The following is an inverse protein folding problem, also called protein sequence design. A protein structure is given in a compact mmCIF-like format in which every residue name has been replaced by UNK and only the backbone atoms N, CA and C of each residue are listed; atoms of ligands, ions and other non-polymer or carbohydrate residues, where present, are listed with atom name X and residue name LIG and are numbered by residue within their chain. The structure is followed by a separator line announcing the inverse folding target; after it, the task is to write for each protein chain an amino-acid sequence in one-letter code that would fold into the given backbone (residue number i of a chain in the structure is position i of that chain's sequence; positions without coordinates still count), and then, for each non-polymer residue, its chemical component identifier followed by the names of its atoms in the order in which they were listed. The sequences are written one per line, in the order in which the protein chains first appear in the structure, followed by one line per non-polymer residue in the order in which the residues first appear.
data_IF_598287054304
#
_entry.id   IF_598287054304
#
_cell.length_a   1.000
_cell.length_b   1.000
_cell.length_c   1.000
_cell.angle_alpha   90.00
_cell.angle_beta   90.00
_cell.angle_gamma   90.00
#
_symmetry.space_group_name_H-M   'P 1'
#
loop_
_entity.id
_entity.type
_entity.pdbx_description
1 polymer ?
#
# COMPACT_ATOMS: atom_id res chain seq x y z
N UNK A 1 24.88 -11.91 -4.89
CA UNK A 1 24.18 -11.16 -3.73
C UNK A 1 23.85 -9.93 -3.95
N UNK A 2 22.05 -9.95 -3.60
CA UNK A 2 21.07 -9.02 -3.77
C UNK A 2 21.61 -7.97 -2.72
N UNK A 3 21.49 -6.70 -3.24
CA UNK A 3 21.90 -5.55 -2.27
C UNK A 3 21.03 -5.38 -1.65
N UNK A 4 21.05 -4.75 -0.19
CA UNK A 4 20.00 -4.25 0.86
C UNK A 4 19.30 -3.57 0.15
N UNK A 5 19.66 -2.22 -0.63
CA UNK A 5 18.55 -1.57 -1.48
C UNK A 5 17.44 -2.29 -2.59
N UNK A 6 18.23 -3.63 -3.19
CA UNK A 6 17.16 -4.37 -3.63
C UNK A 6 16.23 -5.48 -2.99
N UNK A 7 16.51 -5.57 -1.56
CA UNK A 7 15.58 -6.73 -0.84
C UNK A 7 14.59 -5.59 -0.65
N UNK A 8 14.94 -4.00 -0.33
CA UNK A 8 14.33 -3.09 0.20
C UNK A 8 13.04 -2.15 -0.83
N UNK A 9 13.76 -2.57 -2.05
CA UNK A 9 12.89 -2.00 -2.69
C UNK A 9 11.89 -3.07 -3.70
N UNK A 10 12.28 -4.28 -3.11
CA UNK A 10 10.94 -5.98 -3.36
C UNK A 10 10.23 -5.61 -2.47
N UNK A 11 10.48 -5.01 -1.36
CA UNK A 11 9.01 -5.22 0.28
C UNK A 11 8.25 -4.01 -0.61
N UNK A 12 8.76 -3.06 -0.82
CA UNK A 12 8.35 -1.93 -0.92
C UNK A 12 7.50 -1.78 -2.20
N UNK A 13 7.46 -2.35 -2.84
CA UNK A 13 6.77 -3.17 -4.26
C UNK A 13 5.64 -3.96 -3.42
N UNK A 14 6.07 -5.18 -3.37
CA UNK A 14 5.12 -6.00 -2.76
C UNK A 14 4.08 -5.75 -1.86
N UNK A 15 4.23 -4.35 -0.99
CA UNK A 15 3.06 -4.06 0.01
C UNK A 15 2.78 -2.69 -0.51
N UNK A 16 3.70 -1.62 -1.47
CA UNK A 16 2.24 -0.17 -2.29
C UNK A 16 2.52 -0.66 -3.38
N UNK A 17 3.00 -1.84 -4.01
CA UNK A 17 2.50 -1.54 -5.77
C UNK A 17 1.23 -2.11 -6.19
N UNK A 18 0.75 -2.71 -7.49
CA UNK A 18 -0.22 -3.11 -7.97
C UNK A 18 -0.68 -4.54 -7.01
N UNK A 19 -1.53 -4.28 -6.24
CA UNK A 19 -2.37 -5.27 -5.60
C UNK A 19 -2.01 -5.85 -4.10
N UNK A 20 -0.94 -4.89 -4.24
CA UNK A 20 0.02 -5.08 -2.77
C UNK A 20 -1.38 -4.34 -1.47
N UNK A 21 -1.04 -5.20 -0.30
CA UNK A 21 -1.99 -4.93 1.17
C UNK A 21 -2.31 -3.39 1.23
N UNK A 22 -1.13 -2.65 1.05
CA UNK A 22 -1.23 -1.15 1.17
C UNK A 22 -0.95 -0.57 -0.23
N UNK A 23 -1.80 -0.95 -1.59
CA UNK A 23 -1.25 -0.34 -2.82
C UNK A 23 -1.65 1.35 -2.65
N UNK A 24 -0.52 1.35 -3.43
CA UNK A 24 -0.71 3.04 -3.30
C UNK A 24 -0.70 3.91 -4.55
N UNK A 25 -1.74 4.84 -5.07
CA UNK A 25 -1.78 5.25 -6.48
C UNK A 25 -1.00 7.04 -6.39
N UNK A 26 -0.99 7.38 -7.12
CA UNK A 26 -1.35 8.48 -7.55
C UNK A 26 -2.70 9.28 -8.35
N UNK A 27 -3.23 10.04 -7.15
CA UNK A 27 -4.33 10.40 -7.50
C UNK A 27 -4.80 12.29 -7.39
N UNK A 28 -5.64 12.97 -7.84
CA UNK A 28 -6.17 14.18 -8.17
C UNK A 28 -6.81 13.93 -6.64
N UNK A 29 -6.71 15.37 -5.64
CA UNK A 29 -7.07 15.44 -4.55
C UNK A 29 -6.81 17.24 -4.71
N UNK A 30 -8.34 17.86 -5.39
CA UNK A 30 -8.45 18.81 -5.22
C UNK A 30 -7.52 19.96 -5.96
N UNK A 31 -7.22 19.49 -7.20
CA UNK A 31 -6.20 19.66 -8.05
C UNK A 31 -4.33 19.52 -7.31
N UNK A 32 -4.37 18.51 -6.42
CA UNK A 32 -3.29 18.32 -6.22
C UNK A 32 -2.94 16.60 -6.60
N UNK A 33 -2.06 16.10 -7.08
CA UNK A 33 -1.57 14.95 -7.10
C UNK A 33 -0.56 14.82 -5.66
N UNK A 34 -1.51 13.67 -5.21
CA UNK A 34 -1.44 13.54 -4.12
C UNK A 34 -1.02 11.55 -4.03
N UNK A 35 0.17 11.11 -3.53
CA UNK A 35 -0.22 9.68 -3.26
C UNK A 35 -0.85 9.39 -2.23
N UNK A 36 -2.18 8.29 -2.97
CA UNK A 36 -3.06 8.13 -1.64
C UNK A 36 -3.24 6.16 -1.84
N UNK A 37 -3.72 5.80 -0.65
CA UNK A 37 -3.70 4.56 -0.54
C UNK A 37 -4.87 4.05 -1.38
N UNK A 38 -5.08 3.13 -2.37
CA UNK A 38 -6.04 2.71 -3.18
C UNK A 38 -7.14 2.17 -3.01
N UNK A 39 -6.40 1.28 -1.53
CA UNK A 39 -7.54 0.54 -0.57
C UNK A 39 -8.37 1.67 0.44
N UNK A 40 -9.55 2.13 -0.66
CA UNK A 40 -10.29 3.48 0.44
C UNK A 40 -11.41 2.78 1.59
N UNK A 41 -10.39 1.51 2.24
CA UNK A 41 -11.32 1.59 3.84
C UNK A 41 -12.07 2.34 4.25
N UNK A 42 -13.38 2.62 4.70
CA UNK A 42 -13.83 4.08 5.01
C UNK A 42 -13.07 4.53 6.65
N UNK A 43 -12.60 3.59 7.21
CA UNK A 43 -12.00 3.56 8.51
C UNK A 43 -10.84 2.87 8.47
N UNK A 44 -9.67 3.08 9.12
CA UNK A 44 -8.34 2.71 9.99
C UNK A 44 -9.11 0.83 10.59
N UNK A 45 -10.18 1.01 11.01
CA UNK A 45 -10.89 -0.09 11.58
C UNK A 45 -11.03 -0.94 10.54
N UNK A 46 -11.45 -0.48 9.35
CA UNK A 46 -11.75 -1.75 8.73
C UNK A 46 -10.60 -1.93 7.66
N UNK A 47 -10.17 -1.43 7.71
CA UNK A 47 -8.55 -1.71 6.59
C UNK A 47 -7.68 -2.53 7.37
N UNK A 48 -7.78 -2.47 9.32
CA UNK A 48 -7.31 -3.28 9.87
C UNK A 48 -7.61 -4.95 9.58
N UNK A 49 -8.86 -4.92 10.22
CA UNK A 49 -9.64 -5.78 10.08
C UNK A 49 -9.58 -6.54 8.36
N UNK A 50 -10.16 -6.18 7.45
CA UNK A 50 -9.78 -6.60 5.96
C UNK A 50 -8.25 -6.93 6.22
N UNK A 51 -7.19 -7.16 6.87
CA UNK A 51 -5.97 -7.51 7.24
C UNK A 51 -5.72 -8.61 7.82
N UNK A 52 -6.27 -8.25 9.15
CA UNK A 52 -5.97 -9.30 10.08
C UNK A 52 -6.71 -10.86 9.40
N UNK A 53 -7.34 -10.74 8.84
CA UNK A 53 -8.31 -12.05 8.50
C UNK A 53 -7.21 -12.44 7.68
N UNK A 54 -6.29 -11.57 6.92
CA UNK A 54 -5.54 -12.64 5.94
C UNK A 54 -3.76 -12.87 6.94
N UNK A 55 -3.80 -12.64 7.91
CA UNK A 55 -2.61 -12.25 8.96
C UNK A 55 -2.95 -13.37 9.77
N UNK A 56 -4.37 -13.64 10.18
CA UNK A 56 -4.49 -14.71 11.37
C UNK A 56 -3.99 -16.34 10.57
#
# INVERSE_FOLDING_TARGET
MTSEAAIIERIQFDLRGPGGDWETIFEDVRGESLLVFKNRHRSIREMFNANIAKWA
#
